data_IF_083011360166
#
_entry.id   IF_083011360166
#
_cell.length_a   1.000
_cell.length_b   1.000
_cell.length_c   1.000
_cell.angle_alpha   90.00
_cell.angle_beta   90.00
_cell.angle_gamma   90.00
#
_symmetry.space_group_name_H-M   'P 1'
#
loop_
_entity.id
_entity.type
_entity.pdbx_description
1 polymer ?
#
# COMPACT_ATOMS: atom_id res chain seq x y z
N UNK A 1 -29.48 -12.00 -49.70
CA UNK A 1 -29.30 -11.14 -48.94
C UNK A 1 -29.61 -11.71 -47.18
N UNK A 2 -28.43 -12.02 -46.90
CA UNK A 2 -28.58 -12.66 -45.59
C UNK A 2 -27.46 -11.69 -44.69
N UNK A 3 -27.44 -10.66 -44.83
CA UNK A 3 -26.04 -10.24 -43.37
C UNK A 3 -26.20 -10.81 -41.86
N UNK A 4 -24.80 -11.04 -42.14
CA UNK A 4 -24.24 -12.42 -41.32
C UNK A 4 -23.84 -10.94 -40.16
N UNK A 5 -24.73 -10.65 -38.92
CA UNK A 5 -24.07 -9.95 -37.95
C UNK A 5 -23.03 -10.44 -36.97
N UNK A 6 -21.78 -9.83 -37.31
CA UNK A 6 -20.51 -9.87 -36.53
C UNK A 6 -21.03 -9.16 -34.82
N UNK A 7 -21.39 -9.92 -33.98
CA UNK A 7 -20.66 -9.17 -33.15
C UNK A 7 -19.49 -9.91 -32.56
N UNK A 8 -19.06 -8.51 -32.67
CA UNK A 8 -17.41 -7.96 -31.91
C UNK A 8 -18.16 -8.03 -30.36
N UNK A 9 -17.67 -9.15 -29.51
CA UNK A 9 -17.31 -9.18 -28.21
C UNK A 9 -16.15 -8.19 -28.15
N UNK A 10 -16.31 -7.18 -27.54
CA UNK A 10 -15.34 -6.03 -27.18
C UNK A 10 -14.81 -6.71 -26.09
N UNK A 11 -13.66 -7.64 -25.55
CA UNK A 11 -13.35 -7.74 -24.55
C UNK A 11 -12.56 -6.72 -23.95
N UNK A 12 -13.67 -6.07 -23.18
CA UNK A 12 -12.87 -5.17 -21.91
C UNK A 12 -11.77 -5.59 -21.11
N UNK A 13 -10.96 -5.69 -21.45
CA UNK A 13 -9.01 -5.67 -21.23
C UNK A 13 -9.14 -5.03 -20.21
N UNK A 14 -9.89 -4.88 -19.22
CA UNK A 14 -9.63 -3.76 -17.77
C UNK A 14 -8.02 -3.81 -17.48
N UNK A 15 -7.43 -2.83 -17.77
CA UNK A 15 -6.08 -2.77 -17.51
C UNK A 15 -5.39 -2.23 -15.68
N UNK A 16 -5.50 -3.37 -15.29
CA UNK A 16 -5.25 -3.11 -13.98
C UNK A 16 -3.96 -2.43 -13.92
N UNK A 17 -4.99 -0.93 -13.11
CA UNK A 17 -3.54 -0.07 -12.91
C UNK A 17 -4.00 -0.03 -11.55
N UNK A 18 -2.69 -0.94 -10.58
CA UNK A 18 -2.94 -0.11 -8.87
C UNK A 18 -2.17 0.71 -8.78
N UNK A 19 -3.67 1.41 -8.24
CA UNK A 19 -3.57 2.79 -7.40
C UNK A 19 -3.71 3.01 -5.99
N UNK A 20 -2.12 2.79 -5.57
CA UNK A 20 -2.32 2.86 -4.44
C UNK A 20 -3.35 4.46 -3.46
N UNK A 21 -4.49 4.44 -2.98
CA UNK A 21 -4.91 5.38 -2.58
C UNK A 21 -4.92 5.40 -1.13
N UNK A 22 -3.99 6.49 -0.83
CA UNK A 22 -3.76 6.34 0.59
C UNK A 22 -4.80 7.27 1.42
N UNK A 23 -5.49 6.20 2.61
CA UNK A 23 -6.70 6.74 3.54
C UNK A 23 -6.43 7.67 4.13
N UNK A 24 -5.81 8.44 4.58
CA UNK A 24 -5.51 9.46 5.85
C UNK A 24 -5.17 10.98 4.57
N UNK A 25 -4.65 10.90 3.65
CA UNK A 25 -4.55 12.06 2.71
C UNK A 25 -4.42 11.82 0.90
N UNK A 26 -4.69 12.21 0.61
CA UNK A 26 -4.67 12.28 -0.74
C UNK A 26 -2.99 13.09 -1.00
N UNK A 27 -2.23 12.68 -0.37
CA UNK A 27 -0.59 13.16 -0.60
C UNK A 27 0.20 12.38 -1.57
N UNK A 28 0.21 13.33 -2.78
CA UNK A 28 1.29 12.80 -3.61
C UNK A 28 2.34 12.32 -3.45
N UNK A 29 3.05 12.62 -2.65
CA UNK A 29 4.26 11.98 -2.18
C UNK A 29 3.88 10.31 -1.69
N UNK A 30 2.63 10.19 -1.13
CA UNK A 30 2.67 8.71 -0.80
C UNK A 30 2.11 7.58 -2.20
N UNK A 31 1.26 8.84 -3.32
CA UNK A 31 1.03 8.07 -4.41
C UNK A 31 2.37 7.75 -5.46
N UNK A 32 3.36 8.34 -5.24
CA UNK A 32 4.84 8.54 -6.16
C UNK A 32 5.60 7.38 -5.70
N UNK A 33 5.61 7.34 -4.45
CA UNK A 33 6.55 5.98 -3.46
C UNK A 33 6.09 4.72 -3.51
N UNK A 34 4.57 4.41 -3.74
CA UNK A 34 3.45 3.72 -4.36
C UNK A 34 4.24 3.29 -5.73
N UNK A 35 4.15 4.12 -6.75
CA UNK A 35 4.51 4.02 -8.08
C UNK A 35 5.81 3.11 -8.19
N UNK A 36 6.64 3.90 -7.76
CA UNK A 36 7.91 3.21 -7.22
C UNK A 36 8.15 1.87 -6.86
N UNK A 37 7.93 1.50 -5.75
CA UNK A 37 7.63 0.55 -5.19
C UNK A 37 7.03 -0.80 -6.47
N UNK A 38 5.92 -0.05 -6.83
CA UNK A 38 5.38 -1.02 -7.95
C UNK A 38 6.40 -1.16 -9.21
N UNK A 39 7.11 -0.06 -9.60
CA UNK A 39 7.78 -0.18 -10.97
C UNK A 39 9.15 -0.66 -10.36
N UNK A 40 9.73 -0.77 -9.24
CA UNK A 40 11.04 -2.04 -8.47
C UNK A 40 10.28 -3.33 -8.38
N UNK A 41 9.29 -3.65 -8.07
CA UNK A 41 8.98 -4.94 -8.14
C UNK A 41 8.48 -5.59 -9.35
N UNK A 42 7.82 -4.77 -10.47
CA UNK A 42 7.33 -5.02 -10.87
C UNK A 42 8.02 -4.52 -12.50
N UNK A 43 8.45 -4.68 -13.24
CA UNK A 43 9.53 -3.45 -14.07
C UNK A 43 8.72 -4.12 -15.64
N UNK A 44 8.41 -2.66 -16.47
CA UNK A 44 7.77 -2.51 -17.46
C UNK A 44 7.74 -3.48 -19.03
N UNK A 45 8.74 -4.52 -18.66
CA UNK A 45 8.86 -5.18 -19.87
C UNK A 45 7.86 -6.35 -19.67
N UNK A 46 7.30 -6.70 -18.38
CA UNK A 46 6.17 -8.01 -18.59
C UNK A 46 4.83 -7.64 -17.93
N UNK A 47 4.10 -7.80 -18.85
CA UNK A 47 2.90 -7.89 -18.55
C UNK A 47 2.31 -8.74 -16.81
N UNK A 48 2.43 -7.92 -15.71
CA UNK A 48 2.32 -8.47 -14.21
C UNK A 48 1.00 -8.36 -14.43
N UNK A 49 -0.10 -9.43 -13.61
CA UNK A 49 -1.12 -9.07 -13.10
C UNK A 49 -0.75 -9.31 -11.60
N UNK A 50 -1.09 -8.05 -11.07
CA UNK A 50 -0.63 -7.99 -9.41
C UNK A 50 -1.50 -8.90 -8.87
N UNK A 51 -1.49 -9.89 -7.70
CA UNK A 51 -2.01 -10.44 -7.09
C UNK A 51 -2.35 -9.90 -5.49
N UNK A 52 -3.55 -10.04 -4.89
CA UNK A 52 -3.58 -9.71 -3.41
C UNK A 52 -2.60 -10.45 -2.59
N UNK A 53 -1.86 -11.29 -2.88
CA UNK A 53 -0.45 -11.54 -2.24
C UNK A 53 0.70 -10.92 -1.99
N UNK A 54 0.64 -9.84 -3.10
CA UNK A 54 1.48 -9.19 -3.48
C UNK A 54 1.69 -7.88 -2.50
N UNK A 55 0.27 -7.97 -2.16
CA UNK A 55 -0.01 -6.62 -1.51
C UNK A 55 0.94 -6.05 -0.10
N UNK A 56 1.40 -7.56 0.33
CA UNK A 56 2.40 -6.96 2.18
C UNK A 56 3.39 -6.77 1.39
N UNK A 57 4.20 -6.95 0.36
CA UNK A 57 5.73 -6.44 -0.14
C UNK A 57 5.25 -5.05 -0.59
N UNK A 58 4.66 -4.96 -1.57
CA UNK A 58 4.08 -3.36 -1.77
C UNK A 58 4.40 -2.40 -0.46
N UNK A 59 3.26 -2.65 0.76
CA UNK A 59 3.14 -2.19 1.68
C UNK A 59 4.59 -2.18 2.73
N UNK A 60 5.49 -3.02 2.75
CA UNK A 60 7.08 -3.00 2.86
C UNK A 60 7.21 -2.08 2.20
N UNK A 61 7.29 -2.21 1.13
CA UNK A 61 8.60 -0.90 0.34
C UNK A 61 8.08 0.45 0.17
N UNK A 62 7.06 0.75 0.67
CA UNK A 62 6.50 2.01 0.82
C UNK A 62 6.21 2.76 2.56
N UNK A 63 6.53 1.82 3.66
CA UNK A 63 6.68 2.01 4.52
C UNK A 63 8.22 2.18 5.01
N UNK A 64 8.89 1.50 4.16
CA UNK A 64 10.29 1.03 3.79
C UNK A 64 11.01 2.95 3.37
N UNK A 65 10.78 3.05 2.58
CA UNK A 65 10.98 3.86 1.49
C UNK A 65 10.62 5.37 2.62
N UNK A 66 9.73 4.98 3.19
CA UNK A 66 9.22 6.30 4.13
C UNK A 66 10.01 6.01 5.54
N UNK A 67 11.18 5.05 5.81
CA UNK A 67 11.54 5.06 7.29
C UNK A 67 10.80 4.58 8.46
N UNK A 68 9.33 4.18 7.69
CA UNK A 68 8.95 4.01 8.99
C UNK A 68 8.94 2.19 9.93
N UNK A 69 9.36 1.61 8.74
CA UNK A 69 10.26 0.11 8.91
C UNK A 69 11.60 0.57 8.05
N UNK A 70 12.70 -0.37 8.74
CA UNK A 70 13.66 -0.61 8.96
C UNK A 70 13.99 -1.85 7.10
N UNK A 71 15.17 -2.36 6.80
CA UNK A 71 15.09 -3.16 6.01
C UNK A 71 14.92 -4.88 6.74
N UNK A 72 14.94 -4.39 8.37
CA UNK A 72 15.07 -5.74 8.99
C UNK A 72 13.67 -5.67 9.76
N UNK A 73 12.82 -4.98 9.14
CA UNK A 73 11.16 -5.19 10.20
C UNK A 73 11.47 -4.35 11.16
N UNK A 74 12.05 -3.52 11.59
CA UNK A 74 12.20 -2.45 12.41
C UNK A 74 11.29 -1.31 12.67
N UNK A 75 10.47 -1.48 13.47
CA UNK A 75 9.41 -0.37 12.88
C UNK A 75 9.64 1.33 13.71
N UNK A 76 9.88 2.36 13.27
CA UNK A 76 9.92 3.75 13.93
C UNK A 76 8.58 4.06 13.90
N UNK A 77 8.27 4.54 15.33
CA UNK A 77 6.97 5.00 15.51
C UNK A 77 7.40 6.40 15.88
N UNK A 78 8.71 7.10 15.81
CA UNK A 78 8.58 8.75 15.88
C UNK A 78 8.46 9.14 14.26
N UNK A 79 8.81 8.37 13.41
CA UNK A 79 8.60 8.90 12.38
C UNK A 79 7.48 8.86 11.62
N UNK A 80 6.96 6.85 11.42
CA UNK A 80 5.02 6.98 11.53
C UNK A 80 4.16 8.21 12.71
N UNK A 81 4.58 8.70 13.70
CA UNK A 81 3.73 9.83 13.95
C UNK A 81 4.30 11.07 13.40
N UNK A 82 5.31 11.48 12.53
CA UNK A 82 5.65 12.58 12.04
C UNK A 82 4.57 12.60 11.11
N UNK A 83 4.50 11.30 10.22
CA UNK A 83 3.62 11.47 9.23
C UNK A 83 2.12 11.30 9.19
N UNK A 84 1.50 10.65 10.58
CA UNK A 84 0.02 10.59 10.53
C UNK A 84 -0.24 12.36 10.99
N UNK A 85 0.92 13.14 11.64
CA UNK A 85 0.53 14.37 11.77
C UNK A 85 0.55 15.31 10.67
N UNK A 86 1.24 14.60 9.85
CA UNK A 86 1.26 15.64 8.09
C UNK A 86 -0.09 15.33 7.45
N UNK A 87 -0.36 14.32 7.39
CA UNK A 87 -1.53 13.69 7.23
C UNK A 87 -2.41 14.55 7.23
N UNK A 88 -2.61 14.66 9.06
CA UNK A 88 -3.63 15.52 9.24
C UNK A 88 -4.00 16.71 9.66
N UNK A 89 -2.81 17.39 9.27
CA UNK A 89 -2.68 18.84 9.24
C UNK A 89 -3.49 19.06 8.01
N UNK A 90 -3.64 18.33 6.72
CA UNK A 90 -4.77 18.54 5.76
C UNK A 90 -6.39 18.23 5.71
N UNK A 91 -6.42 17.48 7.04
CA UNK A 91 -8.05 17.12 7.91
C UNK A 91 -7.96 17.46 8.32
N UNK A 92 -9.07 18.77 8.70
CA UNK A 92 -9.07 19.60 9.78
C UNK A 92 -9.76 19.05 10.78
N UNK A 93 -10.79 17.97 11.32
CA UNK A 93 -11.57 17.37 11.74
C UNK A 93 -11.49 16.01 12.60
N UNK A 94 -10.13 15.67 12.94
CA UNK A 94 -10.04 14.33 13.98
C UNK A 94 -8.73 14.87 14.85
N UNK A 95 -9.29 14.35 16.06
CA UNK A 95 -8.89 14.08 17.00
C UNK A 95 -7.45 12.81 16.94
N UNK A 96 -6.42 13.30 16.73
CA UNK A 96 -5.65 12.15 16.67
C UNK A 96 -5.16 10.62 17.74
N UNK A 97 -5.60 9.41 17.11
CA UNK A 97 -5.42 8.65 18.23
C UNK A 97 -4.64 7.98 17.62
N UNK A 98 -3.63 8.02 17.85
CA UNK A 98 -1.94 7.23 18.01
C UNK A 98 -2.14 5.95 18.42
N UNK A 99 -2.26 4.82 17.77
CA UNK A 99 -2.78 3.39 18.27
C UNK A 99 -1.24 3.26 17.12
N UNK A 100 -0.08 3.52 16.81
CA UNK A 100 1.20 3.01 16.83
C UNK A 100 1.83 2.33 17.47
N UNK A 101 1.85 2.36 19.08
CA UNK A 101 2.06 1.42 19.86
C UNK A 101 1.79 0.52 19.97
N UNK A 102 0.56 0.05 20.24
CA UNK A 102 -0.14 -1.13 20.29
C UNK A 102 -0.56 -2.37 18.96
N UNK A 103 -0.36 -1.07 17.89
CA UNK A 103 0.01 -1.64 16.49
C UNK A 103 1.59 -2.38 16.13
N UNK A 104 2.11 -1.71 16.91
CA UNK A 104 3.70 -2.42 16.42
C UNK A 104 3.74 -3.69 17.76
N UNK A 105 3.38 -3.30 18.42
CA UNK A 105 3.19 -4.23 19.92
C UNK A 105 2.33 -5.73 18.97
N UNK A 106 1.68 -5.51 18.19
CA UNK A 106 0.67 -6.10 17.62
C UNK A 106 1.72 -7.20 16.67
N UNK A 107 2.16 -6.12 15.92
CA UNK A 107 2.74 -6.43 14.55
C UNK A 107 4.09 -7.46 15.16
N UNK A 108 4.98 -6.83 16.00
CA UNK A 108 6.00 -7.66 16.92
C UNK A 108 5.76 -9.58 16.81
N UNK A 109 4.42 -9.48 18.09
CA UNK A 109 3.87 -10.88 18.35
C UNK A 109 3.56 -11.50 17.21
N UNK A 110 3.44 -11.42 16.05
CA UNK A 110 3.08 -12.26 14.90
C UNK A 110 3.98 -13.19 14.89
N UNK A 111 3.86 -14.71 14.48
CA UNK A 111 4.24 -15.55 14.31
C UNK A 111 5.79 -15.83 13.34
N UNK A 112 5.24 -14.68 12.18
CA UNK A 112 5.97 -14.48 11.23
C UNK A 112 7.34 -13.25 11.53
N UNK A 113 7.70 -13.02 12.25
CA UNK A 113 8.73 -12.42 12.66
C UNK A 113 9.85 -11.82 12.23
N UNK A 114 10.48 -12.78 11.09
CA UNK A 114 11.29 -13.27 9.92
C UNK A 114 10.63 -12.59 8.96
N UNK A 115 9.55 -12.51 8.50
CA UNK A 115 8.98 -12.00 7.32
C UNK A 115 8.60 -10.67 7.18
N UNK A 116 9.18 -9.78 6.86
CA UNK A 116 9.07 -8.16 7.20
C UNK A 116 7.93 -7.62 6.00
N UNK A 117 7.72 -8.63 5.09
CA UNK A 117 6.57 -8.07 4.21
C UNK A 117 4.78 -8.29 5.39
N UNK A 118 4.87 -9.40 5.53
CA UNK A 118 3.88 -9.80 6.77
C UNK A 118 3.66 -8.97 7.97
N UNK A 119 5.02 -8.70 8.41
CA UNK A 119 5.02 -7.54 9.79
C UNK A 119 4.18 -5.99 9.49
N UNK A 120 4.73 -5.42 8.54
CA UNK A 120 5.00 -4.45 7.46
C UNK A 120 3.18 -4.17 7.35
N UNK A 121 2.41 -5.68 6.62
CA UNK A 121 1.13 -5.87 6.49
C UNK A 121 0.04 -5.27 7.64
N UNK A 122 0.88 -6.17 8.98
CA UNK A 122 -0.07 -6.48 10.34
C UNK A 122 -0.03 -5.12 10.83
N UNK A 123 1.31 -4.62 10.66
CA UNK A 123 1.29 -2.85 11.11
C UNK A 123 0.38 -2.09 10.33
N UNK A 124 0.59 -2.32 9.44
CA UNK A 124 -0.13 -1.20 8.07
C UNK A 124 -2.07 -1.19 8.41
N UNK A 125 -2.63 -2.26 8.45
CA UNK A 125 -3.82 -2.88 8.54
C UNK A 125 -4.45 -2.32 9.97
N UNK A 126 -3.30 -2.17 10.99
CA UNK A 126 -3.79 -1.38 12.13
C UNK A 126 -4.07 -0.54 12.39
N UNK A 127 -3.08 0.20 11.81
CA UNK A 127 -2.85 1.77 11.92
C UNK A 127 -3.57 2.54 10.63
N UNK A 128 -4.28 1.29 9.91
CA UNK A 128 -4.51 1.77 8.54
C UNK A 128 -4.17 2.46 7.45
N UNK A 129 -2.90 2.81 7.86
CA UNK A 129 -1.69 4.14 7.17
C UNK A 129 -1.99 4.06 5.77
N UNK A 130 -1.89 3.07 5.31
CA UNK A 130 -2.03 2.90 3.25
C UNK A 130 -3.09 1.99 3.01
N UNK A 131 -3.89 2.23 1.95
CA UNK A 131 -4.67 1.32 1.54
C UNK A 131 -4.29 1.21 -0.40
N UNK A 132 -3.92 0.06 -0.52
CA UNK A 132 -3.76 -0.39 -2.07
C UNK A 132 -4.78 -0.83 -2.92
N UNK A 133 -5.25 -0.11 -3.94
CA UNK A 133 -6.39 -0.19 -4.54
C UNK A 133 -6.17 -0.89 -5.97
N UNK A 134 -6.24 -2.20 -6.03
CA UNK A 134 -5.76 -3.02 -7.64
C UNK A 134 -6.79 -3.18 -8.38
N UNK A 135 -7.22 -1.88 -8.80
CA UNK A 135 -8.06 -1.58 -9.66
C UNK A 135 -7.05 -2.33 -11.23
#
# INVERSE_FOLDING_TARGET
>A
MEKILIFTFITLSGFAHARISVMYAHDKLSDLVAQQCLSEMYPKNKRIEIQESDEPCIIFCVLKKFGIISASGVINLDIYRKRVQIAHQLDQKTSIMDYGGSCMENAEATQHKQDVCKKAKVFNDCTHLYRILLM
#
